data_IF_595035657549
#
_entry.id   IF_595035657549
#
_cell.length_a   1.000
_cell.length_b   1.000
_cell.length_c   1.000
_cell.angle_alpha   90.00
_cell.angle_beta   90.00
_cell.angle_gamma   90.00
#
_symmetry.space_group_name_H-M   'P 1'
#
loop_
_entity.id
_entity.type
_entity.pdbx_description
1 polymer ?
#
# COMPACT_ATOMS: atom_id res chain seq x y z
N UNK A 1 8.30 5.11 -17.32
CA UNK A 1 7.29 5.31 -15.93
C UNK A 1 8.98 5.14 -15.05
N UNK A 2 9.41 5.53 -13.96
CA UNK A 2 10.15 4.61 -12.59
C UNK A 2 9.03 4.65 -11.38
N UNK A 3 9.09 3.76 -11.07
CA UNK A 3 8.14 3.77 -9.60
C UNK A 3 9.07 3.38 -8.58
N UNK A 4 8.14 4.01 -7.38
CA UNK A 4 8.92 4.23 -6.05
C UNK A 4 7.86 2.80 -5.10
N UNK A 5 8.61 1.91 -5.20
CA UNK A 5 7.44 1.03 -3.78
C UNK A 5 7.71 1.01 -2.74
N UNK A 6 7.02 1.49 -1.72
CA UNK A 6 7.89 1.62 -0.21
C UNK A 6 6.49 0.67 0.47
N UNK A 7 7.43 0.09 1.16
CA UNK A 7 6.70 -1.26 1.84
C UNK A 7 6.62 -1.13 3.31
N UNK A 8 5.54 -1.24 4.11
CA UNK A 8 4.70 -1.06 5.60
C UNK A 8 4.57 -2.21 5.91
N UNK A 9 4.83 -3.48 5.16
CA UNK A 9 3.79 -4.57 5.64
C UNK A 9 2.48 -4.86 5.80
N UNK A 10 2.01 -5.28 6.93
CA UNK A 10 0.48 -5.31 6.58
C UNK A 10 -0.25 -6.91 6.23
N UNK A 11 -1.35 -7.42 5.37
CA UNK A 11 -1.65 -8.39 5.23
C UNK A 11 -1.51 -8.80 3.75
N UNK A 12 -0.83 -7.73 2.80
CA UNK A 12 -0.71 -8.44 1.59
C UNK A 12 0.74 -9.24 1.67
N UNK A 13 1.68 -8.88 2.75
CA UNK A 13 3.05 -9.53 2.73
C UNK A 13 3.14 -10.66 3.71
N UNK A 14 1.91 -11.22 4.53
CA UNK A 14 1.74 -11.61 5.38
C UNK A 14 2.14 -13.24 5.14
N UNK A 15 2.86 -13.72 5.92
CA UNK A 15 3.41 -15.30 5.56
C UNK A 15 2.75 -16.15 7.08
N UNK A 16 2.34 -17.39 6.87
CA UNK A 16 1.54 -18.15 7.83
C UNK A 16 2.80 -19.30 8.09
N UNK A 17 3.49 -19.05 9.06
CA UNK A 17 4.56 -20.35 9.40
C UNK A 17 3.42 -21.57 10.44
N UNK A 18 3.80 -22.69 10.27
CA UNK A 18 2.64 -24.25 10.68
C UNK A 18 2.31 -23.76 11.86
N UNK A 19 1.64 -24.71 12.18
CA UNK A 19 0.93 -25.45 13.55
C UNK A 19 0.21 -24.12 14.64
N UNK A 20 1.47 -23.25 14.86
CA UNK A 20 1.12 -22.36 15.88
C UNK A 20 0.15 -21.00 15.10
N UNK A 21 -0.23 -20.83 13.89
CA UNK A 21 -0.66 -19.40 13.32
C UNK A 21 -0.38 -18.61 14.06
N UNK A 22 0.87 -18.34 14.18
CA UNK A 22 1.31 -16.75 14.84
C UNK A 22 1.27 -15.65 13.26
N UNK A 23 1.38 -14.74 13.84
CA UNK A 23 1.16 -13.28 12.62
C UNK A 23 2.75 -12.67 12.44
N UNK A 24 2.98 -13.22 11.62
CA UNK A 24 4.65 -12.71 11.00
C UNK A 24 3.87 -11.57 9.79
N UNK A 25 4.93 -10.75 9.20
CA UNK A 25 4.77 -10.12 8.14
C UNK A 25 6.29 -10.55 7.09
N UNK A 26 6.91 -11.31 6.34
CA UNK A 26 7.31 -11.87 5.76
C UNK A 26 7.99 -10.61 5.05
N UNK A 27 8.96 -11.01 3.91
CA UNK A 27 9.52 -10.28 2.88
C UNK A 27 8.21 -9.42 2.03
N UNK A 28 8.81 -8.56 1.19
CA UNK A 28 7.96 -7.90 0.49
C UNK A 28 7.05 -8.58 -0.91
N UNK A 29 6.01 -8.94 -0.86
CA UNK A 29 5.58 -9.46 -1.91
C UNK A 29 5.10 -9.27 -2.85
N UNK A 30 5.04 -7.42 -2.96
CA UNK A 30 5.08 -6.91 -4.24
C UNK A 30 6.29 -6.87 -5.43
N UNK A 31 7.05 -7.06 -5.32
CA UNK A 31 8.60 -7.31 -6.30
C UNK A 31 8.07 -8.51 -7.28
N UNK A 32 7.79 -9.81 -6.33
CA UNK A 32 7.59 -10.87 -7.44
C UNK A 32 6.20 -10.73 -8.24
N UNK A 33 5.55 -10.13 -7.53
CA UNK A 33 4.03 -9.89 -7.93
C UNK A 33 4.01 -9.08 -9.45
N UNK A 34 4.40 -8.01 -9.19
CA UNK A 34 5.12 -6.71 -10.38
C UNK A 34 5.41 -7.79 -11.77
N UNK A 35 6.61 -8.25 -11.31
CA UNK A 35 7.41 -9.49 -11.95
C UNK A 35 6.27 -10.04 -12.60
N UNK A 36 5.84 -10.90 -12.11
CA UNK A 36 4.85 -11.87 -12.68
C UNK A 36 3.85 -10.99 -13.06
N UNK A 37 2.93 -10.44 -13.06
CA UNK A 37 2.09 -9.40 -13.69
C UNK A 37 2.67 -9.21 -15.35
N UNK A 38 4.17 -9.02 -15.54
CA UNK A 38 4.61 -8.76 -17.04
C UNK A 38 4.34 -7.26 -16.96
N UNK A 39 5.02 -6.53 -15.77
CA UNK A 39 4.78 -4.84 -16.17
C UNK A 39 6.35 -4.66 -16.89
N UNK A 40 5.91 -3.91 -17.75
CA UNK A 40 7.12 -3.34 -18.54
C UNK A 40 7.61 -2.08 -18.22
N UNK A 41 7.85 -1.42 -17.18
CA UNK A 41 8.11 -0.09 -16.70
C UNK A 41 9.14 -0.32 -15.30
N UNK A 42 10.43 0.03 -14.86
CA UNK A 42 11.42 0.21 -14.20
C UNK A 42 10.31 0.59 -12.34
N UNK A 43 11.14 -0.14 -12.31
CA UNK A 43 10.61 0.12 -9.81
C UNK A 43 11.71 -0.17 -9.07
N UNK A 44 11.74 0.39 -8.03
CA UNK A 44 12.57 -0.24 -6.97
C UNK A 44 11.47 -0.18 -6.13
N UNK A 45 11.86 -1.33 -5.13
CA UNK A 45 11.26 -1.54 -3.83
C UNK A 45 12.27 -1.34 -2.61
N UNK A 46 11.09 -0.80 -1.81
CA UNK A 46 12.19 -0.22 -0.70
C UNK A 46 11.33 -0.97 0.66
N UNK A 47 11.34 -2.23 1.48
CA UNK A 47 11.22 -1.93 2.83
C UNK A 47 10.89 -0.93 4.08
N UNK A 48 10.45 -0.11 4.02
CA UNK A 48 10.69 0.35 5.36
C UNK A 48 10.35 0.17 6.73
N UNK A 49 9.51 -0.80 7.12
CA UNK A 49 8.31 -1.47 7.90
C UNK A 49 8.21 -2.49 7.22
N UNK A 50 7.96 -3.67 8.80
CA UNK A 50 7.51 -4.94 8.88
C UNK A 50 6.35 -5.07 9.76
N UNK A 51 5.22 -4.26 9.57
CA UNK A 51 4.64 -4.14 10.83
C UNK A 51 2.35 -4.41 10.43
N UNK A 52 2.15 -4.87 11.70
CA UNK A 52 0.99 -4.78 11.77
C UNK A 52 0.16 -3.40 11.38
N UNK A 53 -0.55 -3.03 10.58
CA UNK A 53 -0.87 -1.19 10.69
C UNK A 53 -1.71 -1.32 12.09
N UNK A 54 -1.97 -2.11 12.92
CA UNK A 54 -2.79 -1.38 14.17
C UNK A 54 -1.47 -1.40 14.87
N UNK A 55 -0.45 -1.91 14.63
CA UNK A 55 1.02 -1.77 15.65
C UNK A 55 1.98 -0.43 15.31
N UNK A 56 1.58 0.20 14.11
CA UNK A 56 2.16 1.44 13.44
C UNK A 56 1.66 2.50 14.46
N UNK A 57 3.13 2.97 14.70
CA UNK A 57 2.82 4.10 15.38
C UNK A 57 2.83 5.61 14.62
N UNK A 58 2.77 7.40 15.39
CA UNK A 58 3.60 8.68 14.28
C UNK A 58 4.84 8.50 14.26
N UNK A 59 5.55 8.06 14.64
CA UNK A 59 7.08 8.20 14.17
C UNK A 59 7.24 7.13 13.13
N UNK A 60 6.32 6.00 13.14
CA UNK A 60 5.98 4.95 11.85
C UNK A 60 5.91 5.63 10.44
N UNK A 61 5.02 6.47 10.57
CA UNK A 61 4.51 7.05 9.95
C UNK A 61 5.03 8.11 9.01
N UNK A 62 5.90 9.05 10.04
CA UNK A 62 6.89 10.15 9.78
C UNK A 62 7.73 9.51 8.89
N UNK A 63 8.72 8.34 9.72
CA UNK A 63 9.56 7.86 8.68
C UNK A 63 9.02 7.37 7.63
N UNK A 64 7.87 6.87 6.87
CA UNK A 64 7.12 6.67 5.62
C UNK A 64 7.05 7.97 5.12
N UNK A 65 6.85 8.61 6.08
CA UNK A 65 6.52 10.22 4.98
C UNK A 65 8.18 10.49 4.63
N UNK A 66 9.14 10.56 5.29
CA UNK A 66 10.34 10.91 4.91
C UNK A 66 11.17 9.73 3.73
N UNK A 67 10.63 8.54 3.57
CA UNK A 67 11.13 7.90 2.55
C UNK A 67 10.57 8.13 1.16
N UNK A 68 9.09 8.86 1.24
CA UNK A 68 8.39 9.49 0.23
C UNK A 68 9.25 10.34 -0.56
N UNK A 69 9.60 11.53 0.18
CA UNK A 69 9.66 12.68 0.35
C UNK A 69 11.32 12.87 -0.31
N UNK A 70 12.81 11.96 0.17
CA UNK A 70 13.54 11.67 0.04
C UNK A 70 13.61 11.08 -1.41
N UNK A 71 12.48 10.33 -2.22
CA UNK A 71 12.61 9.53 -3.31
C UNK A 71 12.66 10.35 -4.42
N UNK A 72 13.65 10.01 -5.44
CA UNK A 72 13.67 10.69 -6.52
C UNK A 72 11.96 10.61 -7.52
N UNK A 73 11.68 9.59 -7.48
CA UNK A 73 10.65 8.81 -8.26
C UNK A 73 9.50 10.40 -7.87
N UNK A 74 8.77 10.52 -8.85
CA UNK A 74 7.11 11.37 -8.72
C UNK A 74 6.14 10.20 -8.24
N UNK A 75 6.36 8.98 -8.74
CA UNK A 75 5.42 8.12 -8.58
C UNK A 75 5.67 6.87 -7.58
N UNK A 76 4.90 6.66 -6.72
CA UNK A 76 5.23 6.31 -5.47
C UNK A 76 3.85 5.49 -4.99
N UNK A 77 4.18 3.91 -5.03
CA UNK A 77 2.96 3.00 -4.46
C UNK A 77 3.60 2.40 -3.07
N UNK A 78 2.40 2.71 -2.34
CA UNK A 78 3.08 1.94 -0.74
C UNK A 78 1.38 1.08 -0.38
N UNK A 79 2.79 -0.27 -0.49
CA UNK A 79 1.67 -1.67 0.31
C UNK A 79 1.75 -1.09 1.55
N UNK A 80 0.99 -1.48 1.99
CA UNK A 80 0.15 -1.33 3.67
C UNK A 80 -0.87 -2.26 4.41
N UNK A 81 -0.88 -2.35 5.49
CA UNK A 81 -2.07 -2.57 6.03
C UNK A 81 -3.03 -1.88 6.59
N UNK A 82 -4.55 -2.49 5.97
CA UNK A 82 -5.60 -2.07 5.79
C UNK A 82 -6.52 -0.93 7.12
N UNK A 83 -5.92 -1.50 8.41
CA UNK A 83 -6.55 -1.24 9.33
C UNK A 83 -6.46 0.55 9.71
N UNK A 84 -5.17 0.93 9.42
CA UNK A 84 -4.71 2.26 9.84
C UNK A 84 -4.10 3.03 8.42
N UNK A 85 -4.78 2.16 7.30
CA UNK A 85 -3.74 3.06 6.04
C UNK A 85 -4.20 4.34 6.04
N UNK A 86 -5.43 4.69 6.11
CA UNK A 86 -5.97 5.89 6.08
C UNK A 86 -5.31 7.19 6.72
N UNK A 87 -5.21 6.59 7.96
CA UNK A 87 -4.01 7.49 8.98
C UNK A 87 -2.82 7.55 8.61
N UNK A 88 -2.35 6.70 7.83
CA UNK A 88 -0.86 6.81 7.06
C UNK A 88 -1.03 7.30 6.41
N UNK A 89 -2.05 7.17 5.16
CA UNK A 89 -1.93 8.47 3.99
C UNK A 89 -2.58 9.96 4.13
N UNK A 90 -3.17 10.06 5.65
CA UNK A 90 -3.10 11.31 5.71
C UNK A 90 -1.64 12.05 6.41
N UNK A 91 -0.64 11.32 7.33
CA UNK A 91 0.15 11.69 7.49
C UNK A 91 1.19 12.19 6.10
N UNK A 92 0.60 11.68 5.32
CA UNK A 92 1.34 12.47 3.86
C UNK A 92 1.04 13.42 2.83
N UNK A 93 -0.11 14.12 3.64
CA UNK A 93 -1.21 14.62 3.08
C UNK A 93 -0.06 15.96 2.87
N UNK A 94 -0.20 16.58 1.58
CA UNK A 94 0.81 18.01 1.26
C UNK A 94 2.42 17.80 1.07
N UNK A 95 2.69 16.73 0.39
CA UNK A 95 3.23 16.50 -0.10
C UNK A 95 3.65 16.59 -1.83
N UNK A 96 4.21 17.34 -2.18
CA UNK A 96 4.42 18.47 -3.54
C UNK A 96 4.57 17.59 -4.30
N UNK A 97 4.56 17.80 -5.94
CA UNK A 97 4.91 16.98 -6.80
C UNK A 97 5.04 15.60 -6.88
N UNK A 98 4.06 14.83 -6.16
CA UNK A 98 4.31 13.47 -6.00
C UNK A 98 2.99 12.93 -6.23
N UNK A 99 2.66 11.61 -6.76
CA UNK A 99 1.41 11.28 -6.81
C UNK A 99 1.90 9.95 -6.27
N UNK A 100 1.06 9.37 -5.08
CA UNK A 100 1.23 8.80 -3.96
C UNK A 100 -0.22 7.90 -3.70
N UNK A 101 0.31 6.68 -4.17
CA UNK A 101 -1.46 6.00 -3.71
C UNK A 101 -0.82 4.37 -2.88
N UNK A 102 -1.71 4.54 -2.07
CA UNK A 102 -1.84 3.77 -1.05
C UNK A 102 -2.58 2.32 -1.50
N UNK A 103 -2.20 1.08 -1.28
CA UNK A 103 -2.90 -0.21 -1.37
C UNK A 103 -2.35 -1.46 -0.72
N UNK A 104 -3.10 -2.28 -0.45
CA UNK A 104 -3.34 -3.45 -0.21
C UNK A 104 -3.99 -4.32 -0.37
N UNK A 105 -4.19 -5.69 1.11
CA UNK A 105 -4.76 -6.83 0.51
C UNK A 105 -5.72 -7.19 1.85
N UNK A 106 -6.87 -7.87 1.98
CA UNK A 106 -7.39 -8.24 2.71
C UNK A 106 -6.79 -9.81 2.95
N UNK A 107 -6.57 -10.24 1.88
CA UNK A 107 -6.15 -11.65 2.27
C UNK A 107 -4.77 -11.49 1.45
N UNK A 108 -3.80 -12.36 1.99
CA UNK A 108 -2.31 -12.00 2.29
C UNK A 108 -1.75 -12.73 0.25
N UNK A 109 -1.01 -11.93 -0.15
CA UNK A 109 -0.57 -11.98 -1.80
C UNK A 109 -0.42 -13.67 -2.26
N UNK A 110 0.14 -14.39 -1.45
CA UNK A 110 0.39 -15.92 -1.76
C UNK A 110 -0.98 -16.42 -1.80
N UNK A 111 -1.97 -16.22 -1.62
CA UNK A 111 -3.39 -16.63 -1.35
C UNK A 111 -3.85 -16.43 -2.58
N UNK A 112 -4.28 -17.89 -3.41
CA UNK A 112 -4.87 -18.13 -4.87
C UNK A 112 -6.02 -17.13 -5.14
N UNK A 113 -6.87 -16.95 -3.93
CA UNK A 113 -7.91 -15.82 -4.00
C UNK A 113 -7.73 -14.68 -3.62
N UNK A 114 -6.21 -14.15 -3.82
CA UNK A 114 -6.12 -12.90 -3.25
C UNK A 114 -6.75 -11.98 -3.37
N UNK A 115 -6.99 -10.48 -3.00
CA UNK A 115 -7.24 -9.38 -4.24
C UNK A 115 -5.73 -8.82 -4.21
N UNK A 116 -5.12 -8.88 -3.32
CA UNK A 116 -3.57 -8.49 -4.16
C UNK A 116 -3.50 -8.04 -5.30
N UNK A 117 -3.27 -8.39 -6.23
CA UNK A 117 -2.85 -8.55 -7.79
C UNK A 117 -4.16 -7.49 -8.18
N UNK A 118 -5.06 -7.77 -7.84
CA UNK A 118 -6.34 -6.99 -8.53
C UNK A 118 -6.22 -5.31 -8.30
N UNK A 119 -5.65 -5.27 -6.29
CA UNK A 119 -5.67 -3.89 -5.65
C UNK A 119 -4.44 -3.10 -6.30
N UNK A 120 -3.49 -3.84 -6.66
CA UNK A 120 -1.84 -3.54 -6.87
C UNK A 120 -2.22 -2.83 -8.64
N UNK A 121 -2.88 -3.92 -9.34
CA UNK A 121 -2.90 -3.18 -10.56
C UNK A 121 -3.74 -2.16 -10.61
N UNK A 122 -5.08 -2.30 -9.92
CA UNK A 122 -5.59 -0.84 -9.90
C UNK A 122 -4.58 0.51 -9.06
N UNK A 123 -3.79 0.26 -8.55
CA UNK A 123 -3.08 1.21 -8.01
C UNK A 123 -1.86 1.81 -9.29
N UNK A 124 -1.25 0.63 -9.52
CA UNK A 124 -0.31 0.92 -10.46
C UNK A 124 -1.16 1.72 -11.77
N UNK A 125 -2.41 1.80 -12.45
CA UNK A 125 -3.09 2.33 -13.25
C UNK A 125 -3.45 3.67 -12.59
N UNK A 126 -3.84 4.17 -11.38
CA UNK A 126 -3.97 5.05 -10.78
C UNK A 126 -2.95 6.12 -11.09
N UNK A 127 -1.84 5.60 -10.46
CA UNK A 127 -0.44 5.91 -10.46
C UNK A 127 -0.39 6.83 -11.90
N UNK A 128 -0.71 6.29 -12.73
CA UNK A 128 -0.41 6.85 -14.57
C UNK A 128 -1.27 7.62 -14.77
N UNK A 129 -2.80 8.29 -14.25
CA UNK A 129 -3.50 8.84 -14.74
C UNK A 129 -3.82 10.19 -14.02
N UNK A 130 -3.53 9.85 -12.60
CA UNK A 130 -3.55 10.82 -11.45
C UNK A 130 -2.97 11.86 -11.44
N UNK A 131 -3.02 13.18 -11.20
CA UNK A 131 -2.09 14.33 -10.34
C UNK A 131 -1.34 14.22 -9.39
N UNK A 132 -0.20 15.30 -9.21
CA UNK A 132 0.30 15.29 -7.89
C UNK A 132 -1.13 15.33 -6.71
N UNK A 133 -0.96 14.10 -5.58
CA UNK A 133 -1.87 14.08 -4.25
C UNK A 133 -1.35 12.48 -3.94
N UNK A 134 -2.61 12.25 -2.67
CA UNK A 134 -2.53 11.12 -1.89
C UNK A 134 -3.66 10.22 -2.29
N UNK A 135 -3.81 9.22 -2.45
CA UNK A 135 -4.77 8.57 -2.98
C UNK A 135 -5.14 7.13 -2.23
N UNK A 136 -5.90 6.40 -1.80
CA UNK A 136 -6.23 5.28 -1.88
C UNK A 136 -6.83 4.19 -2.43
N UNK A 137 -6.21 2.95 -3.14
CA UNK A 137 -7.00 2.06 -4.14
C UNK A 137 -7.47 0.84 -3.87
N UNK A 138 -8.40 0.46 -3.20
CA UNK A 138 -8.50 -0.51 -2.64
C UNK A 138 -10.49 -1.02 -2.75
N UNK A 139 -10.43 -2.42 -3.34
CA UNK A 139 -12.05 -2.80 -3.55
C UNK A 139 -12.65 -2.21 -5.17
N UNK A 140 -11.38 -2.17 -5.98
CA UNK A 140 -11.81 -1.79 -7.21
C UNK A 140 -12.11 -0.18 -7.42
N UNK A 141 -12.40 0.69 -6.02
CA UNK A 141 -12.03 2.33 -5.94
C UNK A 141 -10.94 2.83 -5.74
N UNK A 142 -10.75 3.71 -6.88
CA UNK A 142 -9.63 5.00 -6.12
C UNK A 142 -10.44 6.50 -5.55
N UNK A 143 -9.95 6.43 -4.45
CA UNK A 143 -10.37 8.07 -3.95
C UNK A 143 -9.30 8.67 -3.11
N UNK A 144 -9.22 9.73 -2.99
CA UNK A 144 -8.74 10.39 -2.71
C UNK A 144 -8.41 9.79 -0.84
N UNK A 145 -6.99 10.31 -0.45
CA UNK A 145 -6.93 9.91 0.80
C UNK A 145 -8.29 10.43 1.94
N UNK A 146 -8.82 11.46 1.49
CA UNK A 146 -9.26 12.32 2.74
C UNK A 146 -10.23 11.79 2.81
N UNK A 147 -10.75 11.30 1.66
CA UNK A 147 -12.52 11.03 1.07
C UNK A 147 -13.25 9.68 1.63
N UNK A 148 -11.98 8.75 1.96
CA UNK A 148 -12.72 7.41 2.86
C UNK A 148 -12.12 6.99 3.61
N UNK A 149 -12.72 6.02 4.47
CA UNK A 149 -12.22 5.28 5.62
C UNK A 149 -12.40 3.76 5.20
N UNK A 150 -11.95 3.42 6.36
CA UNK A 150 -11.47 1.74 6.64
C UNK A 150 -12.81 0.97 7.52
N UNK A 151 -13.62 0.32 6.53
CA UNK A 151 -15.35 -0.31 7.40
C UNK A 151 -14.56 -1.80 7.70
N UNK A 152 -14.14 -2.06 8.62
CA UNK A 152 -13.68 -3.42 9.19
C UNK A 152 -15.23 -4.21 9.53
N UNK A 153 -15.99 -4.09 9.31
CA UNK A 153 -16.85 -4.99 9.82
C UNK A 153 -17.62 -5.66 8.54
N UNK A 154 -17.53 -4.34 6.91
CA UNK A 154 -17.76 -4.86 6.16
C UNK A 154 -16.04 -5.31 5.49
N UNK A 155 -15.35 -5.54 5.99
CA UNK A 155 -14.02 -5.24 5.24
C UNK A 155 -13.33 -4.89 4.44
N UNK A 156 -13.98 -3.54 4.01
CA UNK A 156 -13.67 -2.62 2.99
C UNK A 156 -13.25 -1.39 3.28
N UNK A 157 -12.98 -0.72 1.92
CA UNK A 157 -13.11 0.97 2.23
C UNK A 157 -14.78 1.49 1.39
N UNK A 158 -14.40 2.51 2.46
CA UNK A 158 -16.27 2.99 1.76
C UNK A 158 -16.00 5.10 1.85
N UNK A 159 -16.93 5.40 0.95
CA UNK A 159 -16.62 7.27 1.44
C UNK A 159 -16.96 7.28 2.75
N UNK A 160 -15.87 8.43 2.98
CA UNK A 160 -16.59 9.29 4.53
C UNK A 160 -17.99 10.23 4.14
N UNK A 161 -18.82 9.34 5.16
CA UNK A 161 -20.17 10.32 5.24
C UNK A 161 -19.73 11.78 6.02
#
# INVERSE_FOLDING_TARGET
MRLRVITAGGTIDKVYFDAASTYEVGEPQIGPLLRDSNVTFDFVVESVLQKDSLAMTDPDRALIRARVEAAPEKLILITHGTDTMTATAAALQGIADKTVVFTGAMQPARFRDSDAVFNVGCAVGALQVLPPGVYIAMNGVVSPADSVKKNRAASRFEPKS
#
